data_IF_091354303427
#
_entry.id   IF_091354303427
#
_cell.length_a   1.000
_cell.length_b   1.000
_cell.length_c   1.000
_cell.angle_alpha   90.00
_cell.angle_beta   90.00
_cell.angle_gamma   90.00
#
_symmetry.space_group_name_H-M   'P 1'
#
loop_
_entity.id
_entity.type
_entity.pdbx_description
1 polymer ?
#
# COMPACT_ATOMS: atom_id res chain seq x y z
N UNK A 1 -10.20 -15.83 -1.48
CA UNK A 1 -9.51 -15.61 -1.12
C UNK A 1 -8.36 -16.51 -1.76
N UNK A 2 -8.21 -16.20 -3.53
CA UNK A 2 -7.50 -16.77 -4.26
C UNK A 2 -5.73 -17.59 -3.85
N UNK A 3 -5.38 -18.64 -3.50
CA UNK A 3 -4.35 -18.72 -2.98
C UNK A 3 -3.18 -19.14 -3.59
N UNK A 4 -2.39 -17.73 -4.33
CA UNK A 4 -1.57 -17.46 -5.27
C UNK A 4 -0.18 -18.28 -4.65
N UNK A 5 -0.07 -18.55 -3.47
CA UNK A 5 1.34 -19.52 -3.05
C UNK A 5 1.00 -19.66 -1.54
N UNK A 6 1.64 -21.18 -1.09
CA UNK A 6 1.44 -21.83 -0.22
C UNK A 6 1.79 -20.98 1.11
N UNK A 7 1.09 -21.48 2.47
CA UNK A 7 1.37 -21.00 3.62
C UNK A 7 3.04 -20.78 3.80
N UNK A 8 3.83 -19.87 4.51
CA UNK A 8 4.94 -19.63 4.87
C UNK A 8 5.18 -21.24 5.99
N UNK A 9 6.50 -21.61 6.15
CA UNK A 9 6.64 -22.48 7.36
C UNK A 9 6.39 -21.82 8.76
N UNK A 10 5.75 -22.31 9.86
CA UNK A 10 5.79 -21.58 11.29
C UNK A 10 6.63 -20.65 11.99
N UNK A 11 8.13 -20.98 11.84
CA UNK A 11 8.89 -20.17 11.74
C UNK A 11 9.03 -19.02 10.96
N UNK A 12 9.22 -18.89 10.00
CA UNK A 12 8.79 -17.97 9.01
C UNK A 12 7.98 -16.93 9.37
N UNK A 13 7.20 -17.49 9.67
CA UNK A 13 5.16 -17.09 9.57
C UNK A 13 5.64 -16.09 11.28
N UNK A 14 6.08 -16.51 12.21
CA UNK A 14 6.60 -16.06 13.08
C UNK A 14 7.88 -14.88 13.20
N UNK A 15 8.52 -14.88 12.40
CA UNK A 15 9.18 -14.12 12.26
C UNK A 15 8.90 -12.53 11.50
N UNK A 16 7.67 -12.63 10.46
CA UNK A 16 7.38 -11.66 9.83
C UNK A 16 6.22 -11.18 10.88
N UNK A 17 5.38 -11.61 11.33
CA UNK A 17 4.51 -11.62 12.47
C UNK A 17 5.63 -10.80 13.32
N UNK A 18 6.59 -11.06 13.93
CA UNK A 18 7.09 -10.60 14.60
C UNK A 18 7.58 -8.96 14.03
N UNK A 19 7.82 -8.73 12.99
CA UNK A 19 8.55 -7.93 12.21
C UNK A 19 7.21 -6.92 12.33
N UNK A 20 6.01 -7.46 11.52
CA UNK A 20 5.03 -6.28 11.17
C UNK A 20 4.80 -5.88 12.88
N UNK A 21 4.87 -6.31 13.59
CA UNK A 21 4.28 -6.02 15.19
C UNK A 21 5.29 -4.77 15.20
N UNK A 22 6.30 -4.46 15.04
CA UNK A 22 7.53 -3.87 15.21
C UNK A 22 6.90 -2.17 14.66
N UNK A 23 6.77 -2.89 12.73
CA UNK A 23 6.26 -1.68 12.12
C UNK A 23 4.80 -1.17 12.45
N UNK A 24 4.25 -1.73 13.11
CA UNK A 24 3.11 -0.81 13.82
C UNK A 24 3.44 -0.16 14.70
N UNK A 25 3.89 0.18 15.85
CA UNK A 25 4.56 0.81 16.70
C UNK A 25 4.72 2.44 15.68
N UNK A 26 5.49 1.93 14.53
CA UNK A 26 5.85 3.24 14.00
C UNK A 26 5.42 3.99 12.93
N UNK A 27 3.69 3.33 12.39
CA UNK A 27 3.15 3.14 11.40
C UNK A 27 2.52 4.38 10.92
N UNK A 28 2.47 5.77 11.70
CA UNK A 28 2.50 7.13 11.29
C UNK A 28 3.53 7.49 10.86
N UNK A 29 4.68 7.71 11.23
CA UNK A 29 5.89 7.93 10.57
C UNK A 29 6.47 7.28 9.47
N UNK A 30 6.20 6.24 9.41
CA UNK A 30 6.72 5.19 8.51
C UNK A 30 5.71 5.70 7.16
N UNK A 31 4.12 6.07 7.44
CA UNK A 31 3.12 5.90 6.32
C UNK A 31 3.35 7.87 5.40
N UNK A 32 4.08 8.26 6.78
CA UNK A 32 4.56 9.86 6.18
C UNK A 32 5.75 9.82 5.22
N UNK A 33 6.86 8.99 5.70
CA UNK A 33 8.14 9.10 4.70
C UNK A 33 7.65 8.17 3.39
N UNK A 34 6.69 7.19 3.39
CA UNK A 34 6.28 6.65 2.32
C UNK A 34 5.61 7.76 1.11
N UNK A 35 4.15 8.43 1.77
CA UNK A 35 3.52 9.53 1.36
C UNK A 35 4.88 10.83 0.96
N UNK A 36 5.70 10.88 1.65
CA UNK A 36 6.74 12.19 0.81
C UNK A 36 7.23 11.61 -0.37
N UNK A 37 7.48 10.62 -0.55
CA UNK A 37 8.20 9.89 -1.50
C UNK A 37 6.65 9.61 -2.78
N UNK A 38 5.86 8.80 -2.45
CA UNK A 38 4.99 8.29 -3.24
C UNK A 38 4.35 9.78 -4.37
N UNK A 39 3.42 10.78 -3.16
CA UNK A 39 3.20 11.95 -3.85
C UNK A 39 3.11 13.06 -4.96
N UNK A 40 4.92 13.26 -4.82
CA UNK A 40 5.29 13.42 -6.21
C UNK A 40 5.37 13.03 -7.35
N UNK A 41 5.89 11.86 -7.19
CA UNK A 41 5.93 10.82 -8.14
C UNK A 41 4.46 10.30 -8.91
N UNK A 42 3.07 10.38 -7.66
CA UNK A 42 2.08 10.19 -8.33
C UNK A 42 1.24 11.08 -8.84
N UNK A 43 1.35 12.62 -8.74
CA UNK A 43 0.43 13.65 -8.89
C UNK A 43 1.27 14.36 -9.45
N UNK A 44 2.59 14.40 -9.77
CA UNK A 44 3.75 15.46 -10.58
C UNK A 44 3.23 16.47 -9.56
N UNK A 45 3.27 18.06 -9.82
CA UNK A 45 3.04 18.76 -9.21
C UNK A 45 1.66 19.56 -8.88
N UNK A 46 0.63 19.15 -9.39
CA UNK A 46 -0.91 19.31 -9.59
C UNK A 46 -1.63 19.10 -8.00
N UNK A 47 -1.20 18.01 -7.70
CA UNK A 47 -1.86 17.99 -5.97
C UNK A 47 -1.02 18.70 -4.90
N UNK A 48 -0.21 19.40 -5.11
CA UNK A 48 0.97 20.35 -4.33
C UNK A 48 0.23 21.57 -3.43
N UNK A 49 -0.78 22.19 -4.45
CA UNK A 49 -1.06 23.23 -3.97
C UNK A 49 -2.75 23.42 -3.03
N UNK A 50 -3.21 22.03 -3.01
CA UNK A 50 -4.28 21.47 -2.45
C UNK A 50 -3.94 21.03 -1.12
N UNK A 51 -4.13 21.47 0.05
CA UNK A 51 -3.81 21.12 1.54
C UNK A 51 -4.76 19.12 1.56
N UNK A 52 -5.88 19.85 1.14
CA UNK A 52 -7.07 18.99 1.98
C UNK A 52 -6.90 17.83 0.78
N UNK A 53 -6.46 17.51 -0.37
CA UNK A 53 -6.12 16.38 -1.38
C UNK A 53 -4.59 16.02 -0.70
N UNK A 54 -4.11 15.95 -0.58
CA UNK A 54 -2.73 16.00 0.27
C UNK A 54 -2.74 15.40 1.84
N UNK A 55 -3.57 15.75 2.77
CA UNK A 55 -4.22 15.40 3.71
C UNK A 55 -4.33 13.75 3.34
N UNK A 56 -5.94 14.10 2.51
CA UNK A 56 -5.97 12.55 2.09
C UNK A 56 -5.63 11.68 1.44
N UNK A 57 -4.57 11.57 0.54
CA UNK A 57 -3.60 10.74 0.57
C UNK A 57 -2.61 10.23 0.95
N UNK A 58 -2.35 11.15 2.39
CA UNK A 58 -1.47 10.79 3.58
C UNK A 58 -2.27 9.51 4.22
N UNK A 59 -3.46 9.89 4.70
CA UNK A 59 -4.64 8.92 4.82
C UNK A 59 -4.67 7.70 4.23
N UNK A 60 -5.01 7.66 2.82
CA UNK A 60 -4.53 6.59 1.59
C UNK A 60 -3.72 5.99 2.06
N UNK A 61 -2.19 6.49 2.14
CA UNK A 61 -1.01 5.60 2.36
C UNK A 61 -0.86 4.86 3.72
N UNK A 62 -1.60 5.48 4.65
CA UNK A 62 -1.58 5.21 6.31
C UNK A 62 -2.50 4.02 5.84
N UNK A 63 -3.34 4.28 5.70
CA UNK A 63 -4.71 3.17 5.65
C UNK A 63 -3.67 1.68 5.17
N UNK A 64 -3.39 1.97 3.79
CA UNK A 64 -2.73 1.03 3.09
C UNK A 64 -1.80 -0.13 3.62
N UNK A 65 -0.76 1.01 4.42
CA UNK A 65 0.20 0.43 5.77
C UNK A 65 -0.27 -0.64 6.75
N UNK A 66 -1.19 0.02 7.28
CA UNK A 66 -2.04 -0.46 8.35
C UNK A 66 -2.66 -1.47 7.65
N UNK A 67 -3.32 -1.74 6.81
CA UNK A 67 -3.97 -3.44 6.41
C UNK A 67 -2.75 -4.43 5.80
N UNK A 68 -1.91 -3.68 5.38
CA UNK A 68 -0.83 -4.90 5.05
C UNK A 68 0.02 -5.07 6.18
N UNK A 69 0.14 -4.73 7.14
CA UNK A 69 0.72 -5.02 8.22
C UNK A 69 -0.35 -5.81 9.21
N UNK A 70 -1.73 -5.23 9.23
CA UNK A 70 -2.58 -6.35 9.98
C UNK A 70 -2.52 -7.50 9.02
N UNK A 71 -2.84 -7.46 8.09
CA UNK A 71 -3.04 -8.85 7.26
C UNK A 71 -1.91 -9.85 7.95
N UNK A 72 -0.38 -9.38 7.56
CA UNK A 72 0.61 -10.12 7.73
C UNK A 72 1.04 -10.67 9.54
N UNK A 73 0.49 -9.58 10.49
CA UNK A 73 -0.12 -9.92 11.47
C UNK A 73 -0.96 -11.44 12.01
N UNK A 74 -2.12 -11.35 11.01
CA UNK A 74 -3.45 -12.21 11.30
C UNK A 74 -2.79 -13.65 10.62
N UNK A 75 -2.55 -13.22 9.24
CA UNK A 75 -2.29 -14.30 8.61
C UNK A 75 -0.65 -14.14 7.55
N UNK A 76 0.83 -13.99 8.57
CA UNK A 76 1.77 -13.88 7.64
C UNK A 76 1.82 -14.44 6.14
N UNK A 77 2.67 -13.61 5.61
CA UNK A 77 3.37 -14.19 4.47
C UNK A 77 2.43 -14.31 3.10
N UNK A 78 0.78 -14.22 3.62
CA UNK A 78 -0.62 -14.47 2.55
C UNK A 78 -0.29 -12.73 1.52
N UNK A 79 -1.34 -13.60 0.77
CA UNK A 79 -1.83 -12.07 -0.52
C UNK A 79 -2.95 -11.38 0.80
N UNK A 80 -2.24 -10.24 0.38
CA UNK A 80 -3.35 -9.24 1.34
C UNK A 80 -4.16 -8.51 0.14
N UNK A 81 -5.22 -8.75 0.68
CA UNK A 81 -6.98 -8.36 0.21
C UNK A 81 -6.32 -6.43 -0.14
N UNK A 82 -7.14 -5.66 -0.97
CA UNK A 82 -6.91 -3.94 -0.68
C UNK A 82 -8.35 -3.90 -0.37
N UNK A 83 -8.72 -3.04 0.27
CA UNK A 83 -9.52 -2.18 0.43
C UNK A 83 -9.62 -1.01 0.14
N UNK A 84 -10.78 -0.69 -0.94
CA UNK A 84 -11.14 0.40 -1.10
C UNK A 84 -12.99 1.00 -0.75
N UNK A 85 -12.61 2.05 0.41
CA UNK A 85 -13.59 1.61 1.61
C UNK A 85 -14.39 3.66 1.11
N UNK A 86 -14.97 3.91 1.79
CA UNK A 86 -16.05 5.19 1.37
C UNK A 86 -15.18 6.22 1.32
N UNK A 87 -14.42 6.47 1.62
CA UNK A 87 -13.24 7.50 1.80
C UNK A 87 -12.53 7.73 1.53
N UNK A 88 -11.34 6.27 0.58
CA UNK A 88 -10.34 6.49 -0.91
C UNK A 88 -11.49 6.51 -1.84
N UNK A 89 -13.17 6.41 -2.35
CA UNK A 89 -14.01 6.27 -3.14
C UNK A 89 -14.08 8.07 -3.09
N UNK A 90 -14.18 8.21 -2.02
CA UNK A 90 -14.63 9.73 -2.47
C UNK A 90 -13.42 11.21 -2.73
N UNK A 91 -12.40 10.72 -1.86
CA UNK A 91 -11.15 11.35 -2.58
C UNK A 91 -10.89 11.09 -3.95
N UNK A 92 -10.56 9.73 -4.87
CA UNK A 92 -10.79 9.44 -5.86
C UNK A 92 -12.14 10.41 -6.54
N UNK A 93 -12.85 10.42 -6.28
CA UNK A 93 -14.26 11.48 -7.02
C UNK A 93 -13.89 12.77 -7.26
N UNK A 94 -13.09 13.47 -5.93
CA UNK A 94 -12.49 14.58 -5.80
C UNK A 94 -11.07 14.50 -6.91
N UNK A 95 -10.51 14.20 -6.99
CA UNK A 95 -9.32 13.82 -8.50
C UNK A 95 -10.24 14.11 -9.64
N UNK A 96 -11.45 12.98 -9.59
CA UNK A 96 -11.78 13.16 -11.10
C UNK A 96 -12.53 13.95 -11.25
N UNK A 97 -13.36 14.89 -10.74
CA UNK A 97 -13.63 16.03 -10.30
C UNK A 97 -13.03 17.59 -10.57
N UNK A 98 -11.93 17.11 -10.10
CA UNK A 98 -10.87 18.02 -10.81
C UNK A 98 -10.26 17.81 -12.22
N UNK A 99 -10.25 16.92 -12.74
CA UNK A 99 -9.64 16.45 -13.59
C UNK A 99 -7.94 15.96 -13.34
N UNK A 100 -7.80 15.64 -12.42
CA UNK A 100 -6.54 15.27 -11.99
C UNK A 100 -6.43 13.23 -12.28
N UNK A 101 -5.58 13.53 -13.11
CA UNK A 101 -5.14 12.03 -13.39
C UNK A 101 -3.75 10.96 -12.56
N UNK A 102 -3.99 10.56 -11.89
CA UNK A 102 -2.84 10.28 -10.66
C UNK A 102 -2.23 8.52 -11.81
N UNK A 103 -0.82 8.74 -11.58
CA UNK A 103 0.33 7.80 -11.69
C UNK A 103 0.08 6.64 -10.76
N UNK A 104 -1.16 6.36 -10.24
CA UNK A 104 -1.05 4.91 -9.23
C UNK A 104 0.71 4.17 -9.62
N UNK A 105 0.65 3.93 -10.60
CA UNK A 105 2.05 3.18 -10.90
C UNK A 105 3.20 3.59 -10.41
N UNK A 106 3.63 4.85 -10.86
CA UNK A 106 4.76 5.49 -10.27
C UNK A 106 4.72 5.84 -8.75
N UNK A 107 3.64 6.41 -8.04
CA UNK A 107 3.34 6.52 -6.70
C UNK A 107 3.65 5.21 -6.01
N UNK A 108 2.95 4.07 -6.43
CA UNK A 108 3.29 2.64 -5.86
C UNK A 108 4.45 2.05 -5.94
N UNK A 109 5.19 2.38 -7.25
CA UNK A 109 6.52 1.88 -7.20
C UNK A 109 7.67 2.86 -6.39
N UNK A 110 7.35 4.21 -6.35
CA UNK A 110 8.25 4.68 -5.32
C UNK A 110 8.40 4.28 -3.52
N UNK A 111 6.40 4.14 -3.45
CA UNK A 111 6.09 3.68 -2.16
C UNK A 111 6.61 2.55 -1.70
N UNK A 112 6.68 1.07 -2.84
CA UNK A 112 7.77 0.30 -2.16
C UNK A 112 8.84 0.51 -2.10
N UNK A 113 9.75 1.36 -2.71
CA UNK A 113 11.01 1.08 -2.50
C UNK A 113 11.47 1.65 -1.37
N UNK A 114 10.78 2.86 -0.28
CA UNK A 114 10.81 3.16 1.40
C UNK A 114 9.87 1.83 1.71
N UNK A 115 9.04 1.39 1.32
CA UNK A 115 8.55 0.31 1.89
C UNK A 115 9.68 -0.62 2.31
N UNK A 116 9.98 -1.32 1.12
CA UNK A 116 11.12 -2.62 1.60
C UNK A 116 12.70 -2.03 1.74
N UNK A 117 12.70 -1.09 1.71
CA UNK A 117 14.05 -0.44 2.62
C UNK A 117 13.90 -0.65 4.03
N UNK A 118 12.49 0.37 4.82
CA UNK A 118 12.25 -0.38 5.97
C UNK A 118 12.01 -1.52 6.67
N UNK A 119 11.28 -2.24 5.75
CA UNK A 119 11.49 -3.71 6.16
C UNK A 119 12.43 -4.50 6.30
N UNK A 120 13.78 -4.54 5.45
CA UNK A 120 14.98 -4.59 5.37
C UNK A 120 15.97 -4.29 6.54
N UNK A 121 15.95 -3.63 7.04
CA UNK A 121 16.26 -2.77 8.14
C UNK A 121 15.65 -3.26 9.43
N UNK A 122 14.24 -3.67 9.58
CA UNK A 122 13.58 -4.58 10.65
C UNK A 122 13.84 -5.71 10.76
N UNK A 123 14.26 -6.18 9.52
CA UNK A 123 14.55 -7.71 9.27
C UNK A 123 15.80 -8.24 9.86
N UNK A 124 16.93 -7.09 9.35
CA UNK A 124 17.81 -7.06 9.67
C UNK A 124 18.48 -7.57 11.62
N UNK A 125 17.33 -6.75 12.24
CA UNK A 125 17.51 -6.88 13.86
C UNK A 125 16.85 -8.08 14.30
N UNK A 126 16.33 -9.43 12.90
CA UNK A 126 15.78 -10.40 13.60
C UNK A 126 17.11 -11.29 13.97
N UNK A 127 17.02 -11.98 15.30
CA UNK A 127 18.04 -13.08 15.61
C UNK A 127 17.34 -14.61 14.95
N UNK A 128 18.06 -14.79 13.74
CA UNK A 128 17.75 -15.66 13.21
C UNK A 128 19.05 -16.81 11.81
N UNK A 129 18.92 -17.48 11.72
CA UNK A 129 19.56 -17.95 10.62
C UNK A 129 19.70 -17.44 9.03
N UNK A 130 20.84 -17.50 8.57
CA UNK A 130 20.89 -16.55 6.64
C UNK A 130 19.48 -17.72 6.31
N UNK A 131 19.30 -18.87 6.69
CA UNK A 131 18.21 -19.13 5.28
C UNK A 131 16.90 -18.75 5.99
N UNK A 132 16.76 -18.74 7.37
CA UNK A 132 15.44 -18.42 7.67
C UNK A 132 15.52 -16.90 7.17
N UNK A 133 16.36 -15.22 7.42
CA UNK A 133 15.78 -14.60 6.84
C UNK A 133 15.90 -14.76 5.33
N UNK A 134 16.61 -15.33 4.53
CA UNK A 134 16.28 -15.44 2.96
C UNK A 134 14.74 -15.94 2.41
N UNK A 135 14.15 -16.99 3.47
CA UNK A 135 12.69 -17.03 3.21
C UNK A 135 11.80 -16.07 3.92
N UNK A 136 12.04 -15.83 5.01
CA UNK A 136 11.16 -14.17 5.30
C UNK A 136 11.13 -13.51 4.34
N UNK A 137 12.05 -12.93 3.65
CA UNK A 137 12.36 -12.19 2.83
C UNK A 137 11.41 -12.36 1.09
N UNK A 138 11.92 -13.15 0.82
CA UNK A 138 11.17 -14.12 0.04
C UNK A 138 9.26 -14.12 -0.27
N UNK A 139 9.33 -14.84 0.83
CA UNK A 139 7.59 -14.63 1.23
C UNK A 139 6.88 -12.94 1.27
N UNK A 140 7.85 -12.05 2.01
CA UNK A 140 6.95 -10.87 2.23
C UNK A 140 7.38 -9.94 0.93
N UNK A 141 8.80 -10.23 0.03
CA UNK A 141 8.03 -9.29 -1.26
C UNK A 141 6.86 -9.69 -2.35
N UNK A 142 6.47 -10.93 -2.28
CA UNK A 142 5.94 -11.72 -3.00
C UNK A 142 4.19 -11.30 -2.54
N UNK A 143 3.94 -11.17 -1.30
CA UNK A 143 3.11 -10.40 -0.41
C UNK A 143 2.91 -9.05 -0.59
N UNK A 144 3.78 -8.60 -0.63
CA UNK A 144 3.80 -6.91 -0.72
C UNK A 144 3.72 -6.50 -1.89
N UNK A 145 4.73 -7.19 -3.32
CA UNK A 145 4.62 -6.70 -4.39
C UNK A 145 3.14 -7.37 -5.00
N UNK A 146 2.24 -8.31 -4.55
CA UNK A 146 1.07 -8.73 -5.12
C UNK A 146 0.12 -7.35 -4.72
N UNK A 147 0.36 -7.04 -3.65
CA UNK A 147 -0.58 -5.94 -2.60
C UNK A 147 -0.32 -4.51 -3.14
N UNK A 148 0.75 -4.41 -4.02
CA UNK A 148 0.92 -2.83 -4.52
C UNK A 148 -0.01 -3.08 -5.94
N UNK A 149 0.77 -4.36 -6.47
CA UNK A 149 -0.29 -4.47 -8.03
C UNK A 149 -1.61 -4.79 -8.07
N UNK A 150 -2.50 -5.48 -7.18
CA UNK A 150 -3.57 -5.64 -6.65
C UNK A 150 -4.49 -3.90 -6.96
N UNK A 151 -3.62 -3.05 -5.80
CA UNK A 151 -4.08 -2.02 -5.71
C UNK A 151 -3.64 -0.83 -6.49
N UNK A 152 -2.71 -0.91 -7.11
CA UNK A 152 -2.24 0.17 -8.26
C UNK A 152 -3.57 -0.38 -9.49
N UNK A 153 -4.63 -1.79 -9.46
CA UNK A 153 -5.74 -1.98 -9.88
C UNK A 153 -7.02 -1.69 -9.63
N UNK A 154 -7.47 -1.80 -8.46
CA UNK A 154 -8.02 -1.17 -7.59
C UNK A 154 -8.34 0.30 -8.02
N UNK A 155 -7.29 0.37 -7.46
CA UNK A 155 -7.17 2.28 -7.69
C UNK A 155 -7.77 2.73 -9.37
N UNK A 156 -7.15 2.06 -9.97
CA UNK A 156 -7.66 2.53 -11.51
C UNK A 156 -9.05 2.28 -12.06
N UNK A 157 -9.48 1.20 -11.39
CA UNK A 157 -11.05 0.66 -11.95
C UNK A 157 -11.79 1.70 -10.98
N UNK A 158 -11.62 2.23 -9.58
CA UNK A 158 -12.39 2.96 -9.10
C UNK A 158 -12.61 4.38 -9.36
N UNK A 159 -10.82 4.92 -9.88
CA UNK A 159 -10.84 5.99 -11.12
C UNK A 159 -12.01 6.22 -12.20
N UNK A 160 -11.95 4.70 -12.87
CA UNK A 160 -12.47 4.64 -14.00
C UNK A 160 -14.57 4.89 -13.73
N UNK A 161 -14.52 4.17 -12.74
CA UNK A 161 -15.84 4.00 -12.15
C UNK A 161 -16.33 5.42 -11.85
N UNK A 162 -15.44 6.22 -11.74
CA UNK A 162 -16.00 7.80 -11.37
C UNK A 162 -16.10 8.61 -11.99
N UNK A 163 -15.16 8.69 -13.04
CA UNK A 163 -15.17 8.78 -14.30
C UNK A 163 -16.45 8.98 -15.45
N UNK A 164 -17.17 7.65 -15.20
CA UNK A 164 -18.10 7.16 -15.93
C UNK A 164 -19.33 7.62 -15.44
N UNK A 165 -19.52 7.81 -13.79
CA UNK A 165 -20.58 8.15 -12.78
C UNK A 165 -20.75 9.92 -13.49
N UNK A 166 -19.58 10.58 -13.12
CA UNK A 166 -19.64 11.73 -13.61
C UNK A 166 -20.19 12.18 -14.76
N UNK A 167 -19.73 11.24 -16.28
CA UNK A 167 -20.05 11.15 -17.46
C UNK A 167 -22.00 11.13 -17.48
N UNK A 168 -22.33 10.08 -17.06
CA UNK A 168 -23.79 9.98 -16.75
C UNK A 168 -24.53 10.91 -16.22
N UNK A 169 -23.96 11.82 -14.96
CA UNK A 169 -24.44 12.80 -14.86
C UNK A 169 -24.67 14.28 -15.45
N UNK A 170 -23.71 14.31 -16.30
CA UNK A 170 -23.58 15.49 -17.15
C UNK A 170 -24.14 15.05 -18.24
N UNK A 171 -25.24 13.97 -18.75
CA UNK A 171 -25.83 13.64 -19.50
C UNK A 171 -27.52 13.78 -19.66
N UNK A 172 -27.84 14.37 -18.17
CA UNK A 172 -29.29 14.44 -17.99
C UNK A 172 -29.76 15.78 -17.38
#
# INVERSE_FOLDING_TARGET
MEELWPAPPPDVADAIRSVCQRLLADADAFADAITRASLPAQYASTLLPDASLVEEDRELNRSDLAQWVTSNIQRPGRRVDVYIGPRTRAFIHDLVARGIAPDFTDGWRSALTIGWRRWLQECMEFAGTPELLVEVLDVSAKSMIQYALDSVTALREASLAAAMGNADADAI
#
